data_IF_959196935669
#
_entry.id   IF_959196935669
#
_cell.length_a   1.000
_cell.length_b   1.000
_cell.length_c   1.000
_cell.angle_alpha   90.00
_cell.angle_beta   90.00
_cell.angle_gamma   90.00
#
_symmetry.space_group_name_H-M   'P 1'
#
loop_
_entity.id
_entity.type
_entity.pdbx_description
1 polymer ?
#
# COMPACT_ATOMS: atom_id res chain seq x y z
N UNK A 1 18.77 -10.44 -10.72
CA UNK A 1 17.21 -10.83 -10.27
C UNK A 1 17.08 -12.41 -10.89
N UNK A 2 17.13 -13.14 -10.26
CA UNK A 2 16.53 -14.61 -11.09
C UNK A 2 15.14 -14.62 -10.47
N UNK A 3 14.36 -15.79 -11.23
CA UNK A 3 13.07 -15.60 -11.51
C UNK A 3 12.71 -16.19 -10.02
N UNK A 4 13.22 -17.10 -9.35
CA UNK A 4 12.99 -17.27 -8.12
C UNK A 4 13.26 -16.52 -6.67
N UNK A 5 14.24 -15.41 -7.10
CA UNK A 5 14.13 -13.96 -6.68
C UNK A 5 12.23 -13.50 -6.28
N UNK A 6 12.46 -13.24 -7.85
CA UNK A 6 10.63 -12.29 -8.22
C UNK A 6 10.18 -13.15 -7.45
N UNK A 7 9.97 -14.80 -7.78
CA UNK A 7 8.60 -15.37 -7.02
C UNK A 7 8.69 -16.01 -5.69
N UNK A 8 10.11 -15.11 -4.80
CA UNK A 8 9.83 -14.82 -3.45
C UNK A 8 9.21 -13.86 -3.16
N UNK A 9 9.13 -13.02 -4.04
CA UNK A 9 8.04 -11.86 -3.56
C UNK A 9 6.25 -11.89 -3.66
N UNK A 10 5.74 -12.08 -2.31
CA UNK A 10 4.44 -12.22 -2.03
C UNK A 10 3.87 -11.19 -2.52
N UNK A 11 3.23 -10.94 -3.52
CA UNK A 11 2.62 -10.03 -4.51
C UNK A 11 0.61 -10.32 -4.29
N UNK A 12 -0.16 -9.51 -3.91
CA UNK A 12 -1.44 -10.06 -3.65
C UNK A 12 -2.24 -8.62 -4.02
N UNK A 13 -3.44 -8.94 -4.31
CA UNK A 13 -4.35 -7.92 -4.75
C UNK A 13 -5.18 -7.30 -3.32
N UNK A 14 -5.31 -6.65 -2.94
CA UNK A 14 -6.39 -5.65 -1.96
C UNK A 14 -7.10 -4.83 -1.84
N UNK A 15 -8.21 -4.47 -1.16
CA UNK A 15 -9.41 -3.56 -1.63
C UNK A 15 -8.58 -2.97 -0.53
N UNK A 16 -9.13 -1.71 -0.78
CA UNK A 16 -8.44 0.05 -0.25
C UNK A 16 -10.14 0.11 0.82
N UNK A 17 -10.03 -0.31 1.97
CA UNK A 17 -11.45 0.09 2.93
C UNK A 17 -11.22 1.52 3.62
N UNK A 18 -10.14 1.97 3.89
CA UNK A 18 -9.81 3.54 4.70
C UNK A 18 -8.88 4.43 3.42
N UNK A 19 -8.75 5.64 3.60
CA UNK A 19 -8.09 6.84 3.09
C UNK A 19 -8.32 7.73 3.78
N UNK A 20 -6.79 8.20 4.67
CA UNK A 20 -6.68 9.34 6.03
C UNK A 20 -5.74 10.47 4.75
N UNK A 21 -6.07 11.62 5.70
CA UNK A 21 -4.70 12.32 5.07
C UNK A 21 -3.25 12.27 5.79
N UNK A 22 -2.08 12.71 4.80
CA UNK A 22 -0.72 12.26 5.94
C UNK A 22 -0.05 13.43 5.76
N UNK A 23 -0.69 15.00 6.36
CA UNK A 23 0.30 15.75 6.14
C UNK A 23 1.44 16.26 6.95
N UNK A 24 1.74 15.05 7.69
CA UNK A 24 3.01 15.11 8.05
C UNK A 24 4.23 14.13 6.84
N UNK A 25 3.53 14.29 5.96
CA UNK A 25 4.19 13.27 4.74
C UNK A 25 5.12 14.51 4.17
N UNK A 26 6.66 13.91 3.88
CA UNK A 26 7.43 14.85 2.87
C UNK A 26 6.92 15.29 1.59
N UNK A 27 6.31 14.48 1.02
CA UNK A 27 5.71 14.36 -0.25
C UNK A 27 3.88 13.94 -0.28
N UNK A 28 2.89 14.51 -0.90
CA UNK A 28 1.44 14.63 -0.85
C UNK A 28 1.58 12.96 -1.20
N UNK A 29 0.85 12.52 -0.27
CA UNK A 29 0.43 10.85 0.14
C UNK A 29 -0.81 10.64 0.51
N UNK A 30 -0.96 9.26 0.60
CA UNK A 30 -2.38 8.97 1.49
C UNK A 30 -1.85 7.91 2.27
N UNK A 31 -2.40 7.70 3.70
CA UNK A 31 -2.74 6.87 4.51
C UNK A 31 -3.74 5.58 4.16
N UNK A 32 -3.48 4.45 3.75
CA UNK A 32 -4.45 3.36 3.54
C UNK A 32 -4.67 2.30 3.87
N UNK A 33 -6.09 1.85 4.47
CA UNK A 33 -6.26 0.55 5.05
C UNK A 33 -6.58 -0.29 4.10
N UNK A 34 -5.72 -1.54 4.04
CA UNK A 34 -6.30 -2.26 2.47
C UNK A 34 -6.41 -3.56 3.16
N UNK A 35 -7.51 -3.93 2.39
CA UNK A 35 -8.29 -5.19 3.44
C UNK A 35 -7.08 -6.53 1.93
N UNK A 36 -6.43 -7.56 2.49
CA UNK A 36 -6.37 -8.41 1.53
C UNK A 36 -6.65 -9.98 1.78
N UNK A 37 -8.40 -10.52 2.66
CA UNK A 37 -8.76 -11.10 2.75
C UNK A 37 -8.44 -11.91 4.15
N UNK A 38 -9.18 -12.62 4.51
CA UNK A 38 -8.69 -13.73 5.66
C UNK A 38 -7.54 -14.61 5.74
N UNK A 39 -6.69 -14.71 4.93
CA UNK A 39 -5.32 -15.17 4.76
C UNK A 39 -4.11 -14.52 5.17
N UNK A 40 -4.58 -12.92 4.64
CA UNK A 40 -3.30 -11.53 5.68
C UNK A 40 -3.70 -10.93 5.81
N UNK A 41 -5.34 -10.46 6.34
CA UNK A 41 -6.38 -9.64 6.82
C UNK A 41 -6.14 -7.74 6.35
N UNK A 42 -6.26 -7.40 7.64
CA UNK A 42 -5.79 -5.53 7.40
C UNK A 42 -4.71 -5.01 7.05
N UNK A 43 -4.36 -4.65 6.41
CA UNK A 43 -2.88 -3.61 6.41
C UNK A 43 -2.76 -1.92 6.40
N UNK A 44 -2.12 -1.73 6.62
CA UNK A 44 -1.33 -0.37 6.77
C UNK A 44 -0.90 0.03 5.26
N UNK A 45 -0.87 1.08 4.53
CA UNK A 45 0.12 1.14 3.49
C UNK A 45 0.63 2.83 3.80
N UNK A 46 1.17 3.12 3.13
CA UNK A 46 1.42 4.85 2.94
C UNK A 46 2.14 5.08 1.39
N UNK A 47 1.09 5.77 0.67
CA UNK A 47 1.76 5.78 -0.69
C UNK A 47 1.52 6.90 -1.47
N UNK A 48 2.69 7.79 -2.08
CA UNK A 48 2.48 8.74 -2.37
C UNK A 48 2.17 9.14 -4.08
N UNK A 49 0.67 8.68 -4.03
CA UNK A 49 -0.50 8.58 -4.91
C UNK A 49 -1.49 9.82 -5.27
N UNK A 50 -1.14 10.90 -4.16
CA UNK A 50 -2.10 11.90 -4.32
C UNK A 50 -3.03 13.05 -5.31
N UNK A 51 -2.43 12.60 -6.79
CA UNK A 51 -2.42 12.63 -8.17
C UNK A 51 -4.30 12.26 -7.89
N UNK A 52 -5.01 11.18 -7.33
CA UNK A 52 -5.71 10.12 -6.63
C UNK A 52 -6.80 11.40 -5.56
N UNK A 53 -7.73 11.27 -5.78
CA UNK A 53 -8.46 11.74 -4.99
C UNK A 53 -8.71 10.79 -3.79
N UNK A 54 -9.25 10.81 -2.48
CA UNK A 54 -9.71 9.84 -1.33
C UNK A 54 -11.02 8.82 -2.28
N UNK A 55 -11.67 9.56 -3.06
CA UNK A 55 -13.20 8.89 -3.73
C UNK A 55 -12.95 7.77 -4.68
N UNK A 56 -11.38 8.14 -5.47
CA UNK A 56 -10.98 7.33 -6.64
C UNK A 56 -10.21 6.62 -5.82
N UNK A 57 -9.94 6.00 -4.89
CA UNK A 57 -9.12 5.21 -4.14
C UNK A 57 -9.97 4.21 -3.24
N UNK A 58 -10.51 4.77 -2.70
CA UNK A 58 -11.85 3.77 -1.33
C UNK A 58 -12.83 2.98 -2.45
N UNK A 59 -12.49 1.75 -1.87
CA UNK A 59 -12.89 0.07 -2.67
C UNK A 59 -11.89 -0.11 -4.25
N UNK A 60 -11.09 1.12 -4.05
CA UNK A 60 -10.14 0.64 -5.23
C UNK A 60 -9.53 -0.96 -5.24
N UNK A 61 -8.95 -1.97 -6.43
CA UNK A 61 -8.16 -3.00 -6.21
C UNK A 61 -6.72 -2.23 -6.49
N UNK A 62 -5.99 -3.09 -5.23
CA UNK A 62 -4.21 -2.60 -5.70
C UNK A 62 -3.85 -3.75 -5.11
N UNK A 63 -2.81 -3.71 -6.09
CA UNK A 63 -1.36 -4.91 -5.77
C UNK A 63 -0.99 -4.17 -5.01
N UNK A 64 -0.11 -4.97 -3.65
CA UNK A 64 0.78 -4.86 -2.90
C UNK A 64 1.63 -5.86 -2.86
N UNK A 65 2.67 -5.91 -2.29
CA UNK A 65 4.09 -6.70 -1.43
C UNK A 65 3.86 -6.86 -0.01
N UNK A 66 3.64 -8.03 0.39
CA UNK A 66 3.01 -8.30 1.71
C UNK A 66 3.93 -9.28 2.69
N UNK A 67 4.89 -9.47 2.11
CA UNK A 67 6.09 -9.85 2.82
C UNK A 67 7.24 -9.22 3.14
N UNK A 68 7.27 -7.85 3.08
CA UNK A 68 8.20 -6.66 3.44
C UNK A 68 8.04 -6.68 4.94
N UNK A 69 9.33 -6.21 5.35
CA UNK A 69 9.51 -6.12 6.95
C UNK A 69 8.66 -4.94 7.14
N UNK A 70 7.77 -4.58 7.88
CA UNK A 70 7.02 -3.13 8.01
C UNK A 70 8.34 -1.69 8.17
N UNK A 71 7.91 -0.82 7.60
CA UNK A 71 8.60 0.43 7.50
C UNK A 71 8.21 1.74 7.60
N UNK A 72 9.11 2.20 8.65
CA UNK A 72 8.38 3.65 9.46
C UNK A 72 8.47 4.22 8.43
N UNK A 73 7.66 5.58 8.19
CA UNK A 73 7.41 6.54 7.39
C UNK A 73 6.99 7.32 8.23
N UNK A 74 7.51 8.59 9.20
CA UNK A 74 6.86 9.31 10.36
C UNK A 74 5.91 8.88 11.50
N UNK A 75 5.41 9.32 11.62
CA UNK A 75 4.28 8.72 12.63
C UNK A 75 3.68 7.38 12.13
N UNK A 76 4.12 6.79 10.58
CA UNK A 76 3.11 5.92 10.10
C UNK A 76 3.99 4.86 9.79
N UNK A 77 3.40 3.10 10.78
CA UNK A 77 3.96 2.14 10.14
C UNK A 77 3.30 1.40 9.05
N UNK A 78 4.46 1.42 8.11
CA UNK A 78 4.04 0.84 6.91
C UNK A 78 4.03 -0.46 6.76
N UNK A 79 2.85 -1.37 6.63
CA UNK A 79 2.99 -2.78 6.44
C UNK A 79 3.14 -3.80 5.11
N UNK A 80 2.69 -2.45 3.60
CA UNK A 80 2.58 -3.07 2.89
C UNK A 80 3.21 -2.15 2.02
N UNK A 81 4.05 -2.42 0.80
CA UNK A 81 4.40 -1.27 -0.60
C UNK A 81 3.02 -1.75 -1.56
N UNK A 82 2.37 -0.69 -1.77
CA UNK A 82 1.47 -0.62 -2.55
C UNK A 82 2.48 -0.25 -3.79
N UNK A 83 1.88 -0.90 -4.98
CA UNK A 83 2.69 -0.89 -6.55
C UNK A 83 2.57 -0.20 -7.06
N UNK A 84 2.82 0.93 -7.90
CA UNK A 84 2.65 1.60 -8.90
C UNK A 84 3.45 2.50 -10.40
N UNK A 85 3.14 2.26 -11.08
CA UNK A 85 4.04 2.59 -12.48
C UNK A 85 4.60 4.36 -11.80
N UNK A 86 5.44 4.83 -12.76
CA UNK A 86 5.71 6.16 -13.28
C UNK A 86 4.76 6.30 -14.34
N UNK A 87 4.08 7.52 -14.53
CA UNK A 87 3.49 8.18 -15.61
C UNK A 87 3.40 9.19 -15.94
#
# INVERSE_FOLDING_TARGET
MTFEQFAAVDIRVGRVIEVDDFPEARRPAWKLRIDFRPEIGLKRSSAQIANYSRDELLNRMVLGVVNFPPRQIGPVRSEVLVLGTYS
#
